data_IF_993432489233
#
_entry.id   IF_993432489233
#
_cell.length_a   1.000
_cell.length_b   1.000
_cell.length_c   1.000
_cell.angle_alpha   90.00
_cell.angle_beta   90.00
_cell.angle_gamma   90.00
#
_symmetry.space_group_name_H-M   'P 1'
#
loop_
_entity.id
_entity.type
_entity.pdbx_description
1 polymer ?
#
# COMPACT_ATOMS: atom_id res chain seq x y z
N UNK A 1 30.49 -0.22 47.88
CA UNK A 1 28.98 0.01 46.76
C UNK A 1 29.40 -0.26 45.23
N UNK A 2 29.13 -1.98 45.07
CA UNK A 2 29.41 -1.88 43.40
C UNK A 2 28.20 -1.29 42.68
N UNK A 3 28.88 0.08 41.47
CA UNK A 3 27.70 0.20 40.66
C UNK A 3 27.06 -0.71 39.69
N UNK A 4 25.88 -0.95 39.47
CA UNK A 4 25.00 -1.86 38.90
C UNK A 4 25.47 -1.67 37.34
N UNK A 5 25.85 -2.69 36.49
CA UNK A 5 25.96 -2.55 35.11
C UNK A 5 24.36 -3.01 34.85
N UNK A 6 24.38 -2.01 33.72
CA UNK A 6 22.94 -2.08 32.79
C UNK A 6 23.52 -2.77 32.15
N UNK A 7 22.68 -3.81 31.51
CA UNK A 7 23.02 -4.25 30.10
C UNK A 7 22.22 -3.52 29.05
N UNK A 8 22.70 -2.90 28.30
CA UNK A 8 22.27 -1.60 27.33
C UNK A 8 22.04 -2.95 26.07
N UNK A 9 20.75 -3.15 25.69
CA UNK A 9 20.49 -3.73 24.94
C UNK A 9 20.49 -3.52 23.29
N UNK A 10 21.61 -3.78 22.65
CA UNK A 10 22.06 -2.93 21.67
C UNK A 10 20.91 -2.34 20.31
N UNK A 11 19.62 -3.36 20.69
CA UNK A 11 18.99 -3.10 19.57
C UNK A 11 17.85 -1.91 19.68
N UNK A 12 17.69 -1.49 20.62
CA UNK A 12 17.09 -0.32 21.42
C UNK A 12 17.82 1.06 20.60
N UNK A 13 18.95 1.42 20.10
CA UNK A 13 19.74 2.23 19.30
C UNK A 13 19.00 2.36 17.84
N UNK A 14 19.23 1.04 17.41
CA UNK A 14 18.77 1.26 16.01
C UNK A 14 17.33 2.02 15.64
N UNK A 15 16.05 1.52 16.35
CA UNK A 15 14.97 2.26 16.03
C UNK A 15 14.66 3.79 16.35
N UNK A 16 15.72 3.96 17.76
CA UNK A 16 15.69 5.26 17.97
C UNK A 16 15.98 6.47 16.86
N UNK A 17 17.04 6.10 16.47
CA UNK A 17 17.78 6.55 15.24
C UNK A 17 16.71 6.90 13.71
N UNK A 18 15.47 6.21 13.98
CA UNK A 18 14.07 6.45 12.81
C UNK A 18 13.82 8.06 12.99
N UNK A 19 13.78 8.50 14.52
CA UNK A 19 13.24 9.41 14.63
C UNK A 19 14.25 10.74 13.98
N UNK A 20 15.50 10.16 13.75
CA UNK A 20 16.24 11.60 13.39
C UNK A 20 15.97 11.91 11.75
N UNK A 21 15.27 10.56 11.14
CA UNK A 21 15.25 11.14 9.59
C UNK A 21 13.71 12.46 9.54
N UNK A 22 13.20 12.61 10.80
CA UNK A 22 12.37 13.90 11.09
C UNK A 22 12.41 15.15 11.69
N UNK A 23 14.00 15.08 11.76
CA UNK A 23 14.49 16.05 12.61
C UNK A 23 14.10 17.50 12.21
N UNK A 24 14.31 17.71 10.72
CA UNK A 24 14.60 18.90 9.96
C UNK A 24 13.44 19.48 9.87
N UNK A 25 12.12 18.28 9.38
CA UNK A 25 10.88 18.52 8.95
C UNK A 25 10.11 18.67 10.08
N UNK A 26 10.46 18.25 11.41
CA UNK A 26 9.61 18.90 12.58
C UNK A 26 10.21 20.27 13.27
N UNK A 27 11.26 20.78 12.82
CA UNK A 27 11.31 22.03 12.96
C UNK A 27 10.50 23.05 11.91
N UNK A 28 10.12 23.03 10.59
CA UNK A 28 9.63 23.54 9.60
C UNK A 28 8.15 23.43 10.07
N UNK A 29 7.70 22.04 10.36
CA UNK A 29 6.63 21.48 10.93
C UNK A 29 6.21 22.70 12.11
N UNK A 30 6.63 22.87 13.00
CA UNK A 30 6.84 23.52 14.24
C UNK A 30 7.04 25.29 14.08
N UNK A 31 7.43 25.88 13.00
CA UNK A 31 7.49 26.99 12.62
C UNK A 31 6.35 27.66 11.91
N UNK A 32 5.70 26.23 10.82
CA UNK A 32 4.76 26.42 10.48
C UNK A 32 3.07 27.22 11.40
N UNK A 33 3.21 25.66 12.48
CA UNK A 33 2.24 25.30 13.54
C UNK A 33 1.90 26.62 14.55
N UNK A 34 3.36 27.06 14.82
CA UNK A 34 3.60 28.76 15.24
C UNK A 34 3.13 29.74 14.54
N UNK A 35 2.92 29.75 13.64
CA UNK A 35 2.46 31.17 12.82
C UNK A 35 1.42 31.48 13.64
N UNK A 36 1.16 32.94 13.78
CA UNK A 36 0.38 33.74 14.80
C UNK A 36 -1.37 33.50 13.91
N UNK A 37 -1.74 33.11 12.37
CA UNK A 37 -2.39 32.93 10.94
C UNK A 37 -2.18 31.34 10.90
N UNK A 38 -1.67 30.21 11.86
CA UNK A 38 -1.86 29.04 11.84
C UNK A 38 -3.18 28.76 12.10
N UNK A 39 -3.66 27.67 11.63
CA UNK A 39 -5.31 27.11 11.46
C UNK A 39 -4.86 26.44 13.00
N UNK A 40 -6.23 26.22 13.76
CA UNK A 40 -6.25 25.03 15.35
C UNK A 40 -5.72 23.68 15.12
N UNK A 41 -6.30 23.12 13.63
CA UNK A 41 -5.81 21.84 12.98
C UNK A 41 -4.55 21.59 13.09
N UNK A 42 -3.52 22.56 12.58
CA UNK A 42 -2.19 22.25 12.07
C UNK A 42 -1.33 22.63 13.60
N UNK A 43 -1.96 23.17 14.88
CA UNK A 43 -1.47 23.20 15.94
C UNK A 43 -2.32 22.22 16.75
N UNK A 44 -2.97 21.34 16.74
CA UNK A 44 -3.26 20.17 17.02
C UNK A 44 -2.63 18.96 16.55
N UNK A 45 -2.46 18.94 15.43
CA UNK A 45 -1.50 17.70 14.71
C UNK A 45 0.11 17.97 15.11
N UNK A 46 0.60 18.73 14.95
CA UNK A 46 1.68 19.19 15.74
C UNK A 46 2.07 18.45 16.93
N UNK A 47 1.38 19.46 18.03
CA UNK A 47 0.91 18.79 19.69
C UNK A 47 0.95 17.22 19.54
N UNK A 48 0.36 16.43 18.63
CA UNK A 48 0.05 15.06 18.95
C UNK A 48 1.02 14.33 18.62
N UNK A 49 1.53 14.76 17.39
CA UNK A 49 2.82 14.18 17.06
C UNK A 49 3.94 14.31 17.92
N UNK A 50 4.31 15.63 18.76
CA UNK A 50 4.84 15.53 19.16
C UNK A 50 4.92 14.93 20.61
N UNK A 51 3.89 14.64 21.37
CA UNK A 51 3.18 13.23 22.13
C UNK A 51 3.78 12.22 21.98
N UNK A 52 3.18 12.15 20.47
CA UNK A 52 3.91 10.32 19.99
C UNK A 52 4.79 10.67 19.61
N UNK A 53 5.84 11.07 19.57
CA UNK A 53 7.85 11.43 19.27
C UNK A 53 8.00 10.66 20.64
N UNK A 54 7.76 11.61 21.89
CA UNK A 54 8.19 11.38 23.30
C UNK A 54 7.87 9.87 23.54
N UNK A 55 6.29 9.46 23.31
CA UNK A 55 5.98 7.94 23.47
C UNK A 55 7.04 6.83 23.14
N UNK A 56 7.54 6.67 21.66
CA UNK A 56 8.90 6.38 21.23
C UNK A 56 9.67 6.67 22.26
N UNK A 57 10.01 7.28 22.35
CA UNK A 57 11.51 7.70 22.90
C UNK A 57 11.39 7.46 24.25
N UNK A 58 10.99 7.14 24.88
CA UNK A 58 10.48 6.80 26.39
C UNK A 58 11.85 5.16 26.91
N UNK A 59 12.04 5.11 27.90
CA UNK A 59 13.28 3.95 27.85
C UNK A 59 12.89 3.14 27.82
N UNK A 60 11.48 2.59 28.00
CA UNK A 60 10.83 1.07 28.09
C UNK A 60 9.89 0.50 27.25
N UNK A 61 10.00 1.81 26.20
CA UNK A 61 8.94 1.42 24.73
C UNK A 61 9.57 0.68 23.44
N UNK A 62 9.41 -0.31 23.61
CA UNK A 62 9.53 -1.44 22.44
C UNK A 62 8.12 -1.62 21.80
N UNK A 63 7.03 -1.19 22.03
CA UNK A 63 5.49 -1.26 21.51
C UNK A 63 5.79 -1.74 20.04
N UNK A 64 5.37 -1.78 18.65
CA UNK A 64 5.37 -1.72 17.81
C UNK A 64 4.01 -0.63 17.42
N UNK A 65 2.73 -0.72 18.40
CA UNK A 65 1.71 -0.05 17.99
C UNK A 65 2.29 1.78 18.53
N UNK A 66 2.95 1.78 19.11
CA UNK A 66 3.24 3.22 19.64
C UNK A 66 4.20 3.75 18.06
N UNK A 67 5.09 3.05 17.25
CA UNK A 67 5.36 3.30 16.30
C UNK A 67 4.20 3.32 14.94
N UNK A 68 3.44 2.77 15.15
CA UNK A 68 2.27 2.58 14.00
C UNK A 68 1.39 4.25 14.49
N UNK A 69 1.21 4.42 15.78
CA UNK A 69 0.76 5.67 16.62
C UNK A 69 1.21 7.14 16.37
N UNK A 70 3.15 7.25 15.72
CA UNK A 70 3.44 7.65 15.63
C UNK A 70 3.33 8.17 13.83
N UNK A 71 3.58 6.95 13.19
CA UNK A 71 2.71 7.06 11.78
C UNK A 71 1.69 7.56 11.29
N UNK A 72 0.31 6.75 12.00
CA UNK A 72 -0.56 7.60 12.09
C UNK A 72 -1.02 9.57 11.94
N UNK A 73 -0.28 10.18 13.25
CA UNK A 73 0.15 11.03 13.53
C UNK A 73 1.51 11.91 12.08
N UNK A 74 2.31 11.24 11.41
CA UNK A 74 2.59 11.96 9.89
C UNK A 74 1.72 12.03 9.01
N UNK A 75 0.81 10.89 8.90
CA UNK A 75 -0.22 10.95 7.88
C UNK A 75 -1.11 12.03 7.96
N UNK A 76 -1.61 11.82 9.46
CA UNK A 76 -2.21 13.12 10.08
C UNK A 76 -2.12 14.45 9.72
N UNK A 77 -0.73 14.48 9.70
CA UNK A 77 -0.72 15.98 9.68
C UNK A 77 -0.21 16.14 7.74
N UNK A 78 0.50 15.17 7.07
CA UNK A 78 0.14 15.81 5.56
C UNK A 78 -1.10 15.16 5.19
N UNK A 79 -2.11 15.19 5.84
CA UNK A 79 -3.77 15.10 5.33
C UNK A 79 -4.12 16.54 5.66
N UNK A 80 -3.63 17.54 6.56
CA UNK A 80 -3.96 18.67 7.02
C UNK A 80 -3.19 19.62 5.67
N UNK A 81 -1.70 19.33 5.79
CA UNK A 81 -0.83 19.96 4.87
C UNK A 81 -1.38 20.08 3.49
N UNK A 82 -1.52 19.03 2.89
CA UNK A 82 -2.38 19.02 1.44
C UNK A 82 -3.34 19.66 0.72
N UNK A 83 -4.36 20.44 1.81
CA UNK A 83 -5.09 21.12 1.52
C UNK A 83 -4.73 22.75 1.52
N UNK A 84 -2.89 23.08 1.63
CA UNK A 84 -3.03 23.86 1.50
C UNK A 84 -2.25 25.16 2.36
N UNK A 85 -2.41 24.25 3.61
CA UNK A 85 -1.83 25.44 5.05
C UNK A 85 -0.84 24.37 5.62
N UNK A 86 0.14 25.07 5.70
CA UNK A 86 1.76 25.17 6.27
C UNK A 86 2.42 24.12 5.26
N UNK A 87 2.25 24.15 3.65
CA UNK A 87 2.81 23.85 2.95
C UNK A 87 4.22 24.08 2.87
N UNK A 88 4.76 24.87 3.74
CA UNK A 88 6.22 25.45 3.48
C UNK A 88 6.80 24.16 4.33
N UNK A 89 6.27 23.49 5.34
CA UNK A 89 6.60 22.11 6.09
C UNK A 89 7.16 21.34 4.80
N UNK A 90 6.81 21.37 3.58
CA UNK A 90 6.70 19.94 2.78
C UNK A 90 6.12 18.61 3.01
N UNK A 91 6.32 17.64 2.38
CA UNK A 91 5.87 16.29 2.71
C UNK A 91 6.78 15.60 4.01
N UNK A 92 6.12 14.78 4.40
CA UNK A 92 7.01 13.93 5.29
C UNK A 92 8.06 13.63 4.84
N UNK A 93 9.84 13.53 4.94
CA UNK A 93 10.60 13.14 4.40
C UNK A 93 11.19 12.05 4.45
N UNK A 94 11.98 11.24 3.57
CA UNK A 94 11.79 9.80 3.44
C UNK A 94 12.69 9.43 4.57
N UNK A 95 11.85 8.30 4.63
CA UNK A 95 11.53 7.54 6.30
C UNK A 95 12.62 6.17 5.58
N UNK A 96 13.47 6.02 7.08
CA UNK A 96 14.24 4.78 6.57
C UNK A 96 13.84 3.38 6.79
N UNK A 97 14.31 2.08 6.20
CA UNK A 97 13.64 0.84 6.20
C UNK A 97 13.12 0.54 7.78
N UNK A 98 14.44 1.04 8.29
CA UNK A 98 14.03 0.45 10.23
C UNK A 98 12.62 0.83 10.90
N UNK A 99 12.08 1.89 10.27
CA UNK A 99 10.92 2.20 10.69
C UNK A 99 9.93 0.90 10.33
N UNK A 100 9.49 0.11 9.51
CA UNK A 100 9.32 -0.74 9.47
C UNK A 100 9.37 -1.99 10.54
N UNK A 101 10.74 -2.58 10.62
CA UNK A 101 10.96 -3.15 11.54
C UNK A 101 10.44 -2.54 13.25
N UNK A 102 10.62 -1.35 13.51
CA UNK A 102 10.13 -0.75 14.94
C UNK A 102 8.60 -0.68 14.88
N UNK A 103 7.36 -1.25 13.77
CA UNK A 103 6.14 -0.59 13.53
C UNK A 103 5.59 -1.88 13.31
N UNK A 104 6.43 -2.80 12.45
CA UNK A 104 5.65 -4.38 12.52
C UNK A 104 5.44 -5.17 13.89
N UNK A 105 3.63 -5.33 13.75
CA UNK A 105 3.27 -5.95 14.99
C UNK A 105 2.84 -7.60 14.54
N UNK A 106 3.20 -7.64 13.13
CA UNK A 106 2.80 -8.74 12.46
C UNK A 106 0.81 -9.33 12.23
N UNK A 107 0.40 -7.89 12.44
CA UNK A 107 -0.80 -7.86 11.55
C UNK A 107 -1.33 -7.98 10.24
N UNK A 108 -2.46 -8.60 9.78
CA UNK A 108 -2.43 -8.52 8.44
C UNK A 108 -2.80 -6.85 7.93
N UNK A 109 -3.43 -5.92 8.77
CA UNK A 109 -3.53 -4.45 8.48
C UNK A 109 -2.36 -3.88 8.22
N UNK A 110 -1.14 -4.19 9.07
CA UNK A 110 0.24 -3.44 8.56
C UNK A 110 1.06 -4.40 7.71
N UNK A 111 0.82 -5.90 7.72
CA UNK A 111 1.50 -6.26 6.36
C UNK A 111 1.20 -5.90 4.99
N UNK A 112 -0.48 -5.24 4.61
CA UNK A 112 -1.22 -5.11 4.01
C UNK A 112 -1.02 -3.57 3.32
N UNK A 113 -0.47 -2.39 4.58
CA UNK A 113 -0.32 -1.47 4.51
C UNK A 113 0.99 -1.19 4.21
N UNK A 114 1.83 -1.78 4.37
CA UNK A 114 2.91 -1.87 4.13
C UNK A 114 2.99 -2.17 2.33
N UNK A 115 2.73 -3.71 1.64
CA UNK A 115 2.33 -3.75 0.39
C UNK A 115 1.38 -2.91 -0.37
N UNK A 116 0.80 -2.24 0.11
CA UNK A 116 0.21 -1.31 -0.67
C UNK A 116 0.93 0.63 -0.68
N UNK A 117 1.69 0.58 0.08
CA UNK A 117 2.47 1.47 0.25
C UNK A 117 3.95 2.05 -0.86
N UNK A 118 4.30 0.76 -0.67
CA UNK A 118 5.25 0.48 -1.54
C UNK A 118 5.52 0.07 -3.04
N UNK A 119 3.98 0.07 -3.57
CA UNK A 119 4.00 -0.35 -4.59
C UNK A 119 4.46 0.82 -5.76
N UNK A 120 4.13 0.09 -7.19
CA UNK A 120 4.71 1.56 -8.12
C UNK A 120 3.86 1.48 -9.32
N UNK A 121 3.80 2.77 -10.63
CA UNK A 121 3.58 2.01 -11.47
C UNK A 121 3.74 1.14 -12.98
N UNK A 122 5.70 2.19 -13.14
CA UNK A 122 6.49 1.25 -13.86
C UNK A 122 7.73 0.35 -13.02
N UNK A 123 8.56 -0.10 -13.84
CA UNK A 123 9.95 -0.69 -13.04
C UNK A 123 11.02 0.08 -13.94
N UNK A 124 11.87 0.05 -13.50
CA UNK A 124 13.31 0.84 -13.78
C UNK A 124 14.12 -0.06 -12.94
N UNK A 125 14.90 -0.76 -13.75
CA UNK A 125 16.59 -1.67 -13.17
C UNK A 125 15.80 -3.10 -12.01
N UNK A 126 14.40 -3.28 -12.10
CA UNK A 126 13.72 -4.60 -11.69
C UNK A 126 12.88 -3.58 -10.44
N UNK A 127 12.95 -2.33 -10.08
CA UNK A 127 12.13 -1.71 -8.97
C UNK A 127 11.64 -0.94 -9.32
N UNK A 128 10.06 -1.13 -8.59
CA UNK A 128 8.69 -0.38 -9.41
C UNK A 128 9.38 1.45 -8.91
N UNK A 129 8.89 1.81 -9.32
CA UNK A 129 9.29 3.48 -9.78
C UNK A 129 7.82 4.10 -9.96
N UNK A 130 7.51 5.33 -10.11
CA UNK A 130 6.11 6.18 -10.17
C UNK A 130 5.27 5.78 -8.36
N UNK A 131 5.91 6.10 -7.52
CA UNK A 131 5.20 5.74 -6.63
C UNK A 131 4.04 6.16 -6.57
N UNK A 132 2.99 5.70 -5.70
CA UNK A 132 1.79 6.07 -4.96
C UNK A 132 1.42 7.28 -4.68
N UNK A 133 2.40 7.35 -3.75
CA UNK A 133 2.52 8.90 -3.04
C UNK A 133 2.25 10.02 -3.47
N UNK A 134 2.13 10.18 -5.11
CA UNK A 134 1.24 10.99 -6.11
C UNK A 134 -0.02 11.29 -5.59
N UNK A 135 -0.51 10.22 -5.09
CA UNK A 135 -2.15 9.59 -5.54
C UNK A 135 -2.74 10.59 -4.10
N UNK A 136 -1.34 10.36 -3.05
CA UNK A 136 -2.40 11.11 -1.58
C UNK A 136 -2.06 12.65 -1.66
N UNK A 137 -0.76 12.87 -2.59
CA UNK A 137 -0.34 14.04 -2.10
C UNK A 137 0.07 15.09 -3.47
N UNK A 138 -0.07 16.20 -3.68
CA UNK A 138 -0.14 16.71 -5.03
C UNK A 138 1.74 17.50 -5.11
N UNK A 139 2.10 16.19 -5.32
CA UNK A 139 3.77 16.14 -5.42
C UNK A 139 4.52 16.93 -6.65
N UNK A 140 5.43 17.45 -6.73
CA UNK A 140 6.06 17.91 -8.09
C UNK A 140 6.70 16.80 -8.88
N UNK A 141 6.50 16.40 -10.23
CA UNK A 141 6.71 15.91 -10.98
C UNK A 141 8.06 15.29 -11.30
N UNK A 142 8.99 16.60 -11.21
CA UNK A 142 11.05 16.55 -11.22
C UNK A 142 10.99 16.38 -10.02
N UNK A 143 10.71 16.91 -8.89
CA UNK A 143 10.93 16.90 -7.54
C UNK A 143 9.70 16.31 -6.91
N UNK A 144 10.16 14.98 -6.75
CA UNK A 144 8.61 13.94 -5.94
C UNK A 144 8.69 14.00 -4.55
N UNK A 145 9.72 14.78 -3.72
CA UNK A 145 9.98 14.97 -2.24
C UNK A 145 9.53 16.23 -1.82
N UNK A 146 8.96 17.20 -2.90
CA UNK A 146 8.37 18.32 -3.04
C UNK A 146 7.19 18.43 -3.05
N UNK A 147 5.68 19.50 -2.62
CA UNK A 147 4.88 19.44 -3.51
C UNK A 147 5.05 20.67 -4.30
N UNK A 148 4.02 20.12 -5.42
CA UNK A 148 4.20 20.98 -6.22
C UNK A 148 3.52 22.16 -5.95
N UNK A 149 3.43 23.52 -6.51
CA UNK A 149 3.10 25.16 -6.17
C UNK A 149 3.19 25.70 -7.10
N UNK A 150 1.86 26.58 -7.01
CA UNK A 150 1.52 27.11 -8.31
C UNK A 150 1.26 28.77 -7.76
N UNK A 151 1.98 29.67 -8.15
CA UNK A 151 1.49 31.08 -7.35
C UNK A 151 1.68 30.76 -5.84
N UNK A 152 0.61 31.45 -5.11
CA UNK A 152 0.61 31.35 -3.40
C UNK A 152 0.47 29.56 -2.89
N UNK A 153 0.27 28.72 -3.78
CA UNK A 153 -0.75 28.07 -2.94
C UNK A 153 0.05 26.14 -4.03
N UNK A 154 -1.16 25.43 -3.40
CA UNK A 154 -0.44 24.17 -3.79
C UNK A 154 -1.32 23.45 -5.29
N UNK A 155 -0.41 23.15 -6.13
CA UNK A 155 -1.04 22.56 -7.24
C UNK A 155 -1.58 21.48 -7.45
N UNK A 156 -3.02 21.51 -7.10
CA UNK A 156 -3.97 20.06 -6.99
C UNK A 156 -3.81 19.43 -7.72
N UNK A 157 -2.87 18.38 -8.46
CA UNK A 157 -3.21 17.76 -9.51
C UNK A 157 -4.74 16.39 -9.43
N UNK A 158 -4.77 16.05 -10.95
CA UNK A 158 -5.94 14.99 -11.08
C UNK A 158 -5.33 13.88 -10.66
N UNK A 159 -4.53 13.42 -10.70
CA UNK A 159 -3.89 12.47 -10.37
C UNK A 159 -4.05 12.01 -8.48
N UNK A 160 -3.83 12.94 -7.79
CA UNK A 160 -4.81 13.32 -6.46
C UNK A 160 -5.72 13.02 -6.00
N UNK A 161 -6.43 11.42 -5.81
CA UNK A 161 -7.49 11.01 -6.00
C UNK A 161 -7.77 10.18 -4.34
N UNK A 162 -6.64 9.56 -3.74
CA UNK A 162 -6.76 9.54 -2.20
C UNK A 162 -7.46 10.47 -1.57
N UNK A 163 -8.48 10.46 -0.70
CA UNK A 163 -8.73 11.74 0.02
C UNK A 163 -8.49 11.12 1.42
N UNK A 164 -8.55 10.14 2.51
CA UNK A 164 -7.71 9.79 3.63
C UNK A 164 -9.62 9.80 4.32
N UNK A 165 -10.43 9.69 3.71
CA UNK A 165 -11.51 9.37 3.89
C UNK A 165 -12.21 8.05 5.02
N UNK A 166 -12.54 7.25 4.06
CA UNK A 166 -12.44 6.05 3.73
C UNK A 166 -11.69 5.09 3.05
N UNK A 167 -10.71 4.29 3.79
CA UNK A 167 -9.90 3.07 3.35
C UNK A 167 -10.44 2.49 2.15
N UNK A 168 -11.83 2.21 1.86
CA UNK A 168 -12.54 1.14 0.55
C UNK A 168 -12.40 1.96 -0.46
N UNK A 169 -12.94 3.50 -0.19
CA UNK A 169 -12.79 4.67 -1.26
C UNK A 169 -11.71 4.73 -2.37
N UNK A 170 -10.49 4.77 -0.84
CA UNK A 170 -9.43 5.30 -1.51
C UNK A 170 -8.90 4.17 -2.39
N UNK A 171 -8.82 3.06 -1.72
CA UNK A 171 -8.62 1.95 -3.04
C UNK A 171 -8.74 1.42 -4.27
N UNK A 172 -10.09 1.48 -4.28
CA UNK A 172 -11.10 2.20 -5.51
C UNK A 172 -10.22 3.12 -6.02
N UNK A 173 -10.57 4.05 -6.12
CA UNK A 173 -10.06 5.21 -6.23
C UNK A 173 -8.80 5.20 -7.44
N UNK A 174 -7.81 4.51 -6.20
CA UNK A 174 -6.57 4.66 -6.77
C UNK A 174 -6.59 3.56 -7.76
N UNK A 175 -6.92 2.24 -8.00
CA UNK A 175 -7.13 1.18 -8.77
C UNK A 175 -7.52 1.91 -10.01
N UNK A 176 -9.01 2.76 -10.07
CA UNK A 176 -9.51 3.01 -11.17
C UNK A 176 -8.48 4.20 -12.13
N UNK A 177 -7.82 5.19 -11.17
CA UNK A 177 -6.84 6.44 -11.31
C UNK A 177 -5.48 5.69 -12.29
N UNK A 178 -5.36 4.41 -11.95
CA UNK A 178 -4.02 3.40 -12.57
C UNK A 178 -4.68 2.86 -13.95
N UNK A 179 -5.74 2.67 -13.66
CA UNK A 179 -6.23 2.35 -15.19
C UNK A 179 -6.75 3.24 -15.96
N UNK A 180 -7.05 4.37 -16.00
CA UNK A 180 -7.02 5.72 -16.56
C UNK A 180 -6.00 5.77 -17.27
N UNK A 181 -4.61 6.07 -16.63
CA UNK A 181 -3.27 6.40 -17.05
C UNK A 181 -2.62 5.34 -17.39
N UNK A 182 -2.71 4.22 -16.94
CA UNK A 182 -2.59 2.74 -18.26
C UNK A 182 -2.72 3.39 -19.14
N UNK A 183 -3.97 3.20 -19.90
CA UNK A 183 -4.50 3.23 -21.06
C UNK A 183 -4.18 4.63 -21.74
N UNK A 184 -4.22 5.56 -21.42
CA UNK A 184 -3.58 6.76 -21.48
C UNK A 184 -1.82 6.71 -22.82
N UNK A 185 -1.20 5.62 -22.36
CA UNK A 185 -0.29 4.84 -22.57
C UNK A 185 -0.01 3.79 -23.34
N UNK A 186 -1.32 3.73 -23.99
CA UNK A 186 -1.60 2.22 -24.44
C UNK A 186 -1.27 0.84 -23.54
N UNK A 187 -0.85 1.16 -22.33
CA UNK A 187 -1.27 0.08 -21.79
C UNK A 187 -2.17 -0.65 -20.98
N UNK A 188 -2.31 -1.91 -21.70
CA UNK A 188 -3.51 -3.14 -21.03
C UNK A 188 -3.47 -3.17 -19.70
N UNK A 189 -2.41 -3.43 -18.40
CA UNK A 189 -2.20 -3.63 -17.32
C UNK A 189 -2.96 -3.08 -16.64
N UNK A 190 -2.68 -3.28 -15.26
CA UNK A 190 -2.95 -2.68 -13.72
C UNK A 190 -1.54 -2.45 -13.83
N UNK A 191 -1.54 -0.86 -13.73
CA UNK A 191 -0.19 -0.76 -13.17
C UNK A 191 0.52 -0.78 -11.40
N UNK A 192 0.32 -1.92 -10.85
CA UNK A 192 0.19 -2.12 -9.62
C UNK A 192 1.55 -3.73 -8.93
N UNK A 193 3.03 -2.69 -9.35
CA UNK A 193 4.11 -3.75 -8.95
C UNK A 193 4.47 -3.77 -7.45
N UNK A 194 4.86 -5.04 -7.23
CA UNK A 194 5.11 -4.72 -5.96
C UNK A 194 6.79 -4.28 -5.47
N UNK A 195 6.82 -3.87 -4.34
CA UNK A 195 8.31 -3.62 -4.09
C UNK A 195 8.81 -5.40 -3.29
N UNK A 196 10.17 -5.67 -3.75
CA UNK A 196 10.64 -7.05 -2.85
C UNK A 196 10.48 -6.58 -1.72
N UNK A 197 9.34 -7.83 -1.18
CA UNK A 197 9.06 -8.31 0.35
C UNK A 197 7.83 -7.09 0.99
N UNK A 198 7.60 -6.20 0.15
CA UNK A 198 6.11 -5.33 -0.05
C UNK A 198 4.84 -6.00 -0.78
N UNK A 199 4.16 -7.17 -0.63
CA UNK A 199 3.28 -7.68 -1.75
C UNK A 199 2.24 -8.46 -0.36
N UNK A 200 0.83 -8.54 -1.05
CA UNK A 200 0.22 -9.28 -0.26
C UNK A 200 0.05 -10.42 -0.42
N UNK A 201 0.59 -11.29 0.97
CA UNK A 201 -0.29 -12.89 0.72
C UNK A 201 -1.28 -13.12 0.79
N UNK A 202 -1.67 -14.78 0.22
CA UNK A 202 -2.79 -15.44 0.21
C UNK A 202 -3.50 -15.33 1.39
N UNK A 203 -2.65 -15.36 2.26
CA UNK A 203 -3.53 -15.39 4.02
C UNK A 203 -3.73 -13.98 3.85
N UNK A 204 -3.48 -13.01 3.87
CA UNK A 204 -3.55 -11.62 4.04
C UNK A 204 -4.87 -10.98 3.24
N UNK A 205 -4.94 -11.40 1.78
CA UNK A 205 -5.94 -11.54 1.13
C UNK A 205 -7.13 -12.08 1.37
N UNK A 206 -6.93 -13.41 1.86
CA UNK A 206 -8.43 -14.00 2.65
C UNK A 206 -8.94 -13.03 3.51
N UNK A 207 -8.40 -12.83 4.66
CA UNK A 207 -8.75 -12.09 6.00
C UNK A 207 -9.05 -10.50 5.47
N UNK A 208 -8.51 -9.47 4.47
CA UNK A 208 -9.47 -8.66 3.96
C UNK A 208 -10.36 -8.45 2.90
N UNK A 209 -10.69 -9.85 2.08
CA UNK A 209 -11.49 -10.26 1.69
C UNK A 209 -13.09 -10.50 2.13
N UNK A 210 -12.56 -11.10 3.48
CA UNK A 210 -13.76 -12.04 4.72
C UNK A 210 -14.09 -11.17 5.42
N UNK A 211 -13.74 -9.48 5.13
CA UNK A 211 -14.13 -8.23 6.47
C UNK A 211 -13.44 -8.33 7.58
N UNK A 212 -12.33 -9.43 7.85
CA UNK A 212 -11.48 -9.24 8.73
C UNK A 212 -10.20 -8.25 8.99
N UNK A 213 -9.98 -7.32 8.07
CA UNK A 213 -9.06 -6.38 7.91
C UNK A 213 -10.05 -4.88 8.14
N UNK A 214 -9.02 -4.02 8.79
CA UNK A 214 -9.75 -2.64 9.13
C UNK A 214 -8.72 -2.04 7.90
N UNK A 215 -9.44 -1.40 6.93
CA UNK A 215 -9.08 -1.09 5.77
C UNK A 215 -8.93 0.97 6.04
N UNK A 216 -9.36 1.09 6.79
CA UNK A 216 -9.17 2.35 7.49
C UNK A 216 -8.24 2.86 7.81
N UNK A 217 -7.56 1.63 9.22
CA UNK A 217 -6.26 1.90 9.83
C UNK A 217 -5.37 1.54 9.01
N UNK A 218 -5.44 0.66 7.58
CA UNK A 218 -4.51 -0.13 6.63
C UNK A 218 -4.27 0.77 5.81
N UNK A 219 -5.11 1.66 5.42
CA UNK A 219 -4.58 2.86 4.53
C UNK A 219 -4.29 4.40 5.33
N UNK A 220 -4.70 4.74 6.41
CA UNK A 220 -3.96 5.21 7.66
C UNK A 220 -2.32 4.89 7.64
N UNK A 221 -2.04 3.82 7.85
CA UNK A 221 -0.58 3.57 7.77
C UNK A 221 0.21 3.17 7.14
N UNK A 222 -0.83 3.27 5.98
CA UNK A 222 0.38 3.05 3.89
C UNK A 222 0.52 4.10 4.10
N UNK A 223 -0.62 5.39 4.25
CA UNK A 223 0.14 7.14 4.00
C UNK A 223 1.25 7.20 4.52
N UNK A 224 1.40 7.19 6.04
CA UNK A 224 2.90 7.45 6.16
C UNK A 224 4.09 6.75 5.62
N UNK A 225 3.62 5.14 5.25
CA UNK A 225 4.77 4.09 4.79
C UNK A 225 5.17 4.75 3.13
N UNK A 226 4.47 5.11 2.69
CA UNK A 226 4.61 5.58 1.36
C UNK A 226 5.47 6.60 1.22
N UNK A 227 6.32 7.00 2.53
CA UNK A 227 7.21 8.28 2.89
C UNK A 227 8.25 7.50 2.96
N UNK A 228 8.57 6.29 3.18
CA UNK A 228 10.04 5.23 2.82
C UNK A 228 10.65 5.46 1.90
N UNK A 229 12.16 5.31 2.16
CA UNK A 229 12.81 5.42 1.16
C UNK A 229 13.11 4.27 0.01
N UNK A 230 12.67 4.31 -0.80
CA UNK A 230 12.72 2.79 -1.65
C UNK A 230 13.76 2.42 -2.47
N UNK A 231 15.03 3.04 -2.29
CA UNK A 231 16.28 2.70 -2.83
C UNK A 231 16.88 1.61 -1.47
N UNK A 232 17.27 2.69 -0.52
CA UNK A 232 17.17 1.94 0.77
C UNK A 232 16.63 0.69 0.76
N UNK A 233 14.87 0.72 0.88
CA UNK A 233 14.54 -0.32 1.12
C UNK A 233 14.72 -1.28 0.31
N UNK A 234 15.00 -1.35 -1.74
CA UNK A 234 15.56 -2.18 -2.45
C UNK A 234 16.71 -3.13 -1.98
N UNK A 235 17.68 -2.50 -1.41
CA UNK A 235 18.79 -2.55 -0.64
C UNK A 235 18.43 -3.56 0.49
N UNK A 236 17.73 -3.26 1.55
CA UNK A 236 17.63 -3.54 2.80
C UNK A 236 16.68 -5.25 3.30
N UNK A 237 15.82 -5.16 1.70
CA UNK A 237 14.38 -6.03 1.75
C UNK A 237 15.28 -6.95 0.82
N UNK A 238 16.71 -7.58 0.81
CA UNK A 238 17.12 -8.34 0.40
C UNK A 238 17.50 -9.55 1.88
N UNK A 239 16.95 -9.16 2.65
CA UNK A 239 16.85 -9.85 4.13
C UNK A 239 15.55 -10.29 4.59
N UNK A 240 15.00 -11.43 4.84
CA UNK A 240 13.76 -11.76 5.50
C UNK A 240 13.48 -10.94 6.25
N UNK A 241 12.89 -10.11 6.35
CA UNK A 241 12.04 -8.91 7.65
C UNK A 241 10.64 -9.58 8.04
N UNK A 242 9.59 -10.13 7.44
CA UNK A 242 8.48 -9.85 7.78
C UNK A 242 8.19 -11.60 8.48
N UNK A 243 7.73 -12.03 9.36
CA UNK A 243 7.12 -13.19 8.82
C UNK A 243 6.16 -13.22 8.45
N UNK A 244 6.56 -14.27 7.69
CA UNK A 244 5.54 -14.84 6.51
C UNK A 244 4.27 -15.42 7.59
N UNK A 245 3.08 -15.35 7.07
CA UNK A 245 1.79 -15.82 7.93
C UNK A 245 2.56 -17.35 8.29
N UNK A 246 2.23 -17.98 9.40
CA UNK A 246 2.36 -19.71 9.21
C UNK A 246 1.31 -20.26 8.90
N UNK A 247 1.21 -20.76 7.60
CA UNK A 247 0.00 -22.02 7.34
C UNK A 247 0.38 -23.18 8.12
N UNK A 248 -0.59 -23.40 9.36
CA UNK A 248 -0.65 -24.53 10.03
C UNK A 248 -1.18 -25.06 8.81
N UNK A 249 -0.32 -26.77 8.91
CA UNK A 249 -0.25 -28.29 8.33
C UNK A 249 -1.63 -27.82 7.54
N UNK A 250 -1.44 -27.86 6.15
CA UNK A 250 -2.25 -28.34 4.81
C UNK A 250 -3.61 -27.34 4.64
N UNK A 251 -4.22 -26.67 5.41
CA UNK A 251 -5.11 -25.80 5.44
C UNK A 251 -5.21 -23.77 4.61
N UNK A 252 -4.30 -23.84 4.25
CA UNK A 252 -4.47 -22.46 3.33
C UNK A 252 -5.80 -21.84 2.83
N UNK A 253 -5.97 -20.85 3.74
CA UNK A 253 -7.46 -20.35 3.75
C UNK A 253 -7.48 -19.49 1.89
N UNK A 254 -7.98 -20.20 1.02
CA UNK A 254 -7.80 -19.01 -0.64
C UNK A 254 -9.39 -18.19 -0.25
N UNK A 255 -8.94 -16.68 -1.11
CA UNK A 255 -9.49 -16.28 -1.31
C UNK A 255 -10.87 -17.01 -2.32
N UNK A 256 -12.06 -16.06 -2.46
CA UNK A 256 -13.57 -16.52 -3.31
C UNK A 256 -12.60 -16.93 -5.00
N UNK A 257 -12.93 -17.92 -5.41
CA UNK A 257 -12.06 -18.47 -6.55
C UNK A 257 -13.22 -17.50 -7.90
N UNK A 258 -14.15 -16.97 -7.63
CA UNK A 258 -14.51 -15.93 -8.90
C UNK A 258 -13.54 -14.30 -8.89
N UNK A 259 -13.10 -14.27 -7.34
CA UNK A 259 -12.28 -12.92 -7.10
C UNK A 259 -10.81 -13.02 -8.11
N UNK A 260 -10.30 -14.51 -7.19
CA UNK A 260 -9.43 -14.91 -8.13
C UNK A 260 -9.31 -15.02 -9.45
N UNK A 261 -10.44 -15.32 -10.49
CA UNK A 261 -10.68 -14.94 -11.85
C UNK A 261 -10.36 -13.50 -12.31
N UNK A 262 -10.88 -12.45 -11.61
CA UNK A 262 -11.25 -11.73 -12.01
C UNK A 262 -9.59 -10.40 -11.61
N UNK A 263 -8.60 -11.24 -10.44
CA UNK A 263 -7.03 -10.84 -9.93
C UNK A 263 -6.66 -11.36 -11.28
N UNK A 264 -6.75 -12.34 -11.90
CA UNK A 264 -5.65 -12.53 -13.28
C UNK A 264 -6.22 -11.73 -14.28
N UNK A 265 -7.29 -11.07 -14.48
CA UNK A 265 -7.52 -10.02 -15.37
C UNK A 265 -6.89 -8.94 -15.05
N UNK A 266 -6.37 -8.90 -14.18
CA UNK A 266 -5.59 -7.11 -13.42
C UNK A 266 -4.70 -7.44 -13.26
N UNK A 267 -3.88 -7.91 -13.90
CA UNK A 267 -2.35 -8.27 -13.36
C UNK A 267 -1.43 -7.03 -14.30
N UNK A 268 -0.22 -6.86 -13.34
CA UNK A 268 0.28 -5.83 -14.09
C UNK A 268 1.60 -5.95 -14.91
N UNK A 269 1.31 -7.37 -15.23
CA UNK A 269 2.60 -8.14 -16.33
C UNK A 269 1.66 -9.19 -17.23
N UNK A 270 2.31 -9.96 -17.90
CA UNK A 270 1.96 -11.21 -18.61
C UNK A 270 2.55 -12.39 -17.60
N UNK A 271 1.62 -13.61 -17.68
CA UNK A 271 2.13 -14.73 -16.56
C UNK A 271 2.72 -15.58 -17.51
N UNK A 272 3.87 -16.15 -17.34
CA UNK A 272 4.27 -17.11 -17.55
C UNK A 272 4.08 -18.64 -17.13
N UNK A 273 3.38 -19.52 -17.86
CA UNK A 273 2.97 -21.14 -17.60
C UNK A 273 5.00 -21.91 -17.12
N UNK A 274 4.75 -23.21 -16.10
CA UNK A 274 5.43 -24.00 -16.20
C UNK A 274 6.19 -24.59 -17.62
N UNK A 275 5.15 -24.81 -18.27
CA UNK A 275 5.00 -25.27 -19.65
C UNK A 275 5.99 -24.32 -20.59
N UNK A 276 5.91 -23.33 -20.42
CA UNK A 276 6.83 -21.85 -20.55
C UNK A 276 5.75 -21.03 -21.42
N UNK A 277 4.90 -21.11 -21.86
CA UNK A 277 3.78 -20.46 -22.57
C UNK A 277 3.71 -19.12 -22.04
N UNK A 278 3.53 -17.89 -22.07
CA UNK A 278 3.26 -16.45 -22.42
C UNK A 278 1.88 -16.29 -21.97
N UNK A 279 1.07 -16.08 -20.90
CA UNK A 279 -0.31 -15.78 -20.99
C UNK A 279 -0.51 -14.19 -20.74
N UNK A 280 -1.43 -13.55 -21.77
CA UNK A 280 -1.25 -12.15 -21.86
C UNK A 280 -2.26 -11.90 -21.53
N UNK A 281 -3.16 -11.30 -20.06
CA UNK A 281 -4.60 -10.96 -20.00
C UNK A 281 -4.67 -9.68 -20.00
N UNK A 282 -5.36 -9.00 -21.42
CA UNK A 282 -5.65 -7.54 -20.90
C UNK A 282 -6.98 -7.03 -19.87
N UNK A 283 -6.10 -6.18 -18.98
CA UNK A 283 -7.15 -5.63 -17.54
C UNK A 283 -8.69 -4.68 -18.37
N UNK A 284 -9.54 -5.26 -18.06
CA UNK A 284 -10.87 -4.30 -18.25
C UNK A 284 -11.28 -3.39 -17.66
N UNK A 285 -11.31 -2.15 -18.12
CA UNK A 285 -12.08 -0.80 -17.04
C UNK A 285 -13.41 -1.22 -16.45
N UNK A 286 -14.00 -2.08 -17.47
CA UNK A 286 -15.69 -2.57 -17.09
C UNK A 286 -15.31 -3.26 -15.66
N UNK A 287 -14.73 -4.28 -15.36
CA UNK A 287 -14.53 -4.81 -14.20
C UNK A 287 -14.69 -4.20 -12.48
N UNK A 288 -13.77 -2.98 -12.75
CA UNK A 288 -13.58 -1.99 -11.52
C UNK A 288 -14.65 -1.43 -11.57
N UNK A 289 -15.37 -0.97 -12.71
CA UNK A 289 -16.69 -0.33 -12.69
C UNK A 289 -17.63 -0.62 -12.11
N UNK A 290 -18.19 -2.04 -12.73
CA UNK A 290 -19.08 -3.05 -11.91
C UNK A 290 -18.81 -3.55 -10.65
N UNK A 291 -18.24 -3.43 -9.89
CA UNK A 291 -17.55 -3.89 -8.71
C UNK A 291 -17.39 -2.84 -7.78
N UNK A 292 -17.40 -1.43 -8.25
CA UNK A 292 -17.28 -0.57 -7.50
C UNK A 292 -19.20 -0.07 -7.38
N UNK A 293 -19.76 -0.71 -8.97
CA UNK A 293 -21.59 -0.68 -8.71
C UNK A 293 -21.78 -1.43 -8.10
N UNK A 294 -21.60 -2.19 -6.90
CA UNK A 294 -22.00 -3.43 -6.58
C UNK A 294 -22.56 -4.98 -7.75
N UNK A 295 -21.95 -4.98 -8.40
CA UNK A 295 -22.37 -5.84 -9.48
C UNK A 295 -21.28 -7.12 -9.74
N UNK A 296 -20.81 -7.46 -8.82
CA UNK A 296 -19.76 -8.78 -8.66
C UNK A 296 -20.14 -9.71 -9.91
N UNK A 297 -21.27 -10.19 -9.85
CA UNK A 297 -21.70 -11.24 -11.21
C UNK A 297 -21.65 -10.66 -12.56
N UNK A 298 -21.53 -9.57 -12.81
CA UNK A 298 -21.36 -9.08 -14.06
C UNK A 298 -19.89 -8.92 -14.24
N UNK A 299 -18.93 -8.57 -13.20
CA UNK A 299 -17.66 -8.54 -13.05
C UNK A 299 -16.91 -9.63 -13.44
N UNK A 300 -17.47 -11.06 -12.88
CA UNK A 300 -16.85 -12.34 -13.13
C UNK A 300 -17.69 -12.70 -15.28
N UNK A 301 -18.65 -12.27 -15.05
CA UNK A 301 -18.59 -12.95 -16.53
C UNK A 301 -17.35 -12.14 -17.62
N UNK A 302 -17.09 -10.81 -17.33
CA UNK A 302 -16.48 -10.16 -17.67
C UNK A 302 -15.19 -11.07 -17.54
N UNK A 303 -14.38 -11.48 -16.60
CA UNK A 303 -13.26 -11.95 -16.38
C UNK A 303 -13.06 -13.59 -16.68
N UNK A 304 -14.19 -13.97 -17.02
CA UNK A 304 -14.58 -15.47 -17.30
C UNK A 304 -14.30 -15.40 -18.87
N UNK A 305 -14.80 -14.39 -19.55
CA UNK A 305 -14.66 -14.17 -20.90
C UNK A 305 -13.13 -13.92 -21.70
N UNK A 306 -12.41 -13.24 -20.57
CA UNK A 306 -11.56 -12.71 -20.68
C UNK A 306 -10.14 -13.74 -20.07
N UNK A 307 -10.24 -14.64 -19.53
CA UNK A 307 -9.66 -15.77 -19.32
C UNK A 307 -9.93 -16.69 -20.05
N UNK A 308 -10.69 -16.88 -20.92
CA UNK A 308 -11.18 -17.95 -21.97
C UNK A 308 -10.49 -17.34 -22.89
N UNK A 309 -10.73 -16.38 -23.25
CA UNK A 309 -9.95 -15.90 -24.60
C UNK A 309 -8.49 -15.84 -24.62
N UNK A 310 -7.81 -15.66 -23.89
CA UNK A 310 -6.29 -16.42 -22.95
C UNK A 310 -6.45 -17.52 -22.50
N UNK A 311 -6.95 -18.58 -23.33
CA UNK A 311 -6.80 -20.11 -23.29
C UNK A 311 -6.78 -20.61 -21.76
N UNK A 312 -7.39 -19.69 -21.13
CA UNK A 312 -7.26 -20.46 -19.40
C UNK A 312 -8.94 -21.00 -19.29
N UNK A 313 -8.86 -21.92 -18.90
CA UNK A 313 -10.22 -23.08 -18.03
C UNK A 313 -10.66 -22.63 -17.11
N UNK A 314 -11.21 -21.91 -16.52
CA UNK A 314 -11.52 -21.49 -15.06
C UNK A 314 -12.72 -23.24 -15.11
N UNK A 315 -12.50 -23.39 -13.72
CA UNK A 315 -13.39 -24.84 -12.84
C UNK A 315 -14.89 -23.97 -12.45
N UNK A 316 -15.22 -22.47 -12.45
CA UNK A 316 -16.25 -21.97 -11.92
C UNK A 316 -16.98 -21.21 -12.74
N UNK A 317 -18.35 -21.44 -13.00
CA UNK A 317 -19.30 -21.56 -14.15
C UNK A 317 -20.04 -20.06 -13.48
N UNK A 318 -20.31 -19.61 -12.34
CA UNK A 318 -20.72 -18.56 -11.83
C UNK A 318 -19.83 -17.84 -10.38
N UNK A 319 -19.99 -16.50 -10.21
CA UNK A 319 -19.64 -16.14 -9.23
C UNK A 319 -20.07 -14.48 -9.22
N UNK A 320 -20.93 -14.53 -7.96
CA UNK A 320 -21.43 -13.51 -7.45
C UNK A 320 -21.18 -13.68 -5.65
N UNK A 321 -21.81 -12.31 -5.33
CA UNK A 321 -20.91 -11.77 -3.86
C UNK A 321 -22.05 -10.85 -3.76
N UNK A 322 -22.32 -10.51 -2.16
CA UNK A 322 -22.97 -9.46 -1.31
C UNK A 322 -22.56 -7.76 -1.87
N UNK A 323 -23.12 -6.62 -2.17
CA UNK A 323 -23.08 -6.01 -2.50
C UNK A 323 -21.46 -4.85 -2.06
N UNK A 324 -21.42 -4.91 -0.62
CA UNK A 324 -20.31 -4.55 0.15
C UNK A 324 -18.88 -5.75 -0.44
N UNK A 325 -19.48 -7.01 -0.29
CA UNK A 325 -18.37 -7.96 -0.76
C UNK A 325 -17.66 -7.14 -2.20
N UNK A 326 -18.40 -6.71 -2.68
CA UNK A 326 -17.96 -6.67 -4.54
C UNK A 326 -17.40 -5.55 -4.10
N UNK A 327 -17.66 -4.33 -3.57
CA UNK A 327 -16.81 -2.86 -3.27
C UNK A 327 -15.53 -3.35 -3.10
N UNK A 328 -15.44 -4.32 -1.71
CA UNK A 328 -14.31 -4.77 -1.29
C UNK A 328 -13.18 -5.65 -1.82
N UNK A 329 -13.56 -6.21 -2.68
CA UNK A 329 -13.33 -7.28 -4.09
C UNK A 329 -12.68 -5.82 -5.21
N UNK A 330 -13.05 -4.54 -5.16
CA UNK A 330 -12.32 -3.81 -6.37
C UNK A 330 -11.32 -3.30 -5.33
N UNK A 331 -11.37 -2.98 -4.13
CA UNK A 331 -10.54 -2.37 -3.17
C UNK A 331 -9.27 -3.22 -3.36
N UNK A 332 -9.26 -4.69 -3.33
CA UNK A 332 -8.42 -5.29 -2.86
C UNK A 332 -7.48 -5.33 -3.87
N UNK A 333 -7.77 -4.94 -4.75
CA UNK A 333 -7.37 -5.25 -6.26
C UNK A 333 -5.90 -4.16 -6.43
N UNK A 334 -6.16 -2.94 -5.65
CA UNK A 334 -5.00 -2.01 -5.25
C UNK A 334 -3.85 -2.96 -4.26
N UNK A 335 -4.11 -3.89 -4.03
CA UNK A 335 -2.65 -4.22 -2.71
C UNK A 335 -2.25 -5.42 -4.00
N UNK A 336 -1.05 -5.10 -4.49
CA UNK A 336 -0.07 -6.22 -5.39
C UNK A 336 0.45 -7.44 -4.85
N UNK A 337 0.59 -7.99 -5.98
CA UNK A 337 0.75 -9.82 -5.48
C UNK A 337 2.23 -9.83 -6.14
N UNK A 338 2.84 -10.57 -6.03
CA UNK A 338 4.19 -11.30 -6.54
C UNK A 338 3.48 -12.31 -7.51
N UNK A 339 4.63 -12.82 -8.76
CA UNK A 339 4.10 -13.97 -10.18
C UNK A 339 4.18 -14.97 -9.78
N UNK A 340 4.80 -15.36 -8.46
CA UNK A 340 4.26 -16.79 -7.46
C UNK A 340 3.40 -17.04 -7.33
N UNK A 341 2.72 -15.67 -6.32
CA UNK A 341 0.88 -15.69 -5.88
C UNK A 341 0.41 -15.82 -7.25
N UNK A 342 0.82 -14.86 -8.11
CA UNK A 342 -0.58 -15.17 -9.85
C UNK A 342 -0.66 -16.11 -10.17
N UNK A 343 0.94 -17.15 -10.57
CA UNK A 343 0.80 -18.85 -11.03
C UNK A 343 0.04 -19.93 -9.86
N UNK A 344 -0.21 -19.24 -8.63
CA UNK A 344 -1.12 -19.96 -7.96
C UNK A 344 -2.42 -20.15 -8.14
N UNK A 345 -3.17 -18.91 -8.28
CA UNK A 345 -4.13 -18.45 -8.62
C UNK A 345 -4.47 -19.35 -9.74
N UNK A 346 -3.64 -18.87 -10.83
CA UNK A 346 -3.49 -19.64 -12.03
C UNK A 346 -4.05 -21.42 -11.74
N UNK A 347 -3.05 -21.96 -11.47
CA UNK A 347 -3.18 -23.29 -11.10
C UNK A 347 -4.40 -23.69 -10.36
N UNK A 348 -4.97 -22.85 -9.43
CA UNK A 348 -6.25 -23.19 -8.54
C UNK A 348 -6.98 -23.08 -9.67
N UNK A 349 -7.42 -22.16 -10.31
CA UNK A 349 -8.11 -22.30 -11.73
C UNK A 349 -8.34 -23.11 -12.64
N UNK A 350 -7.14 -23.69 -13.09
CA UNK A 350 -7.08 -24.32 -14.44
C UNK A 350 -5.76 -25.35 -14.09
N UNK A 351 -5.98 -26.84 -13.17
CA UNK A 351 -5.19 -27.23 -12.74
C UNK A 351 -4.32 -27.82 -14.40
N UNK A 352 -4.73 -27.74 -15.64
CA UNK A 352 -4.36 -28.21 -16.76
C UNK A 352 -2.94 -27.19 -17.03
N UNK A 353 -2.73 -26.17 -16.61
CA UNK A 353 -1.50 -25.25 -16.77
C UNK A 353 -1.06 -25.52 -15.72
N UNK A 354 -0.83 -26.19 -14.60
CA UNK A 354 0.50 -26.08 -13.58
C UNK A 354 1.35 -27.82 -14.30
N UNK A 355 0.81 -28.23 -15.08
CA UNK A 355 1.60 -29.69 -15.91
C UNK A 355 2.54 -29.03 -16.95
N UNK A 356 3.83 -29.98 -17.04
CA UNK A 356 4.74 -29.44 -17.52
C UNK A 356 4.55 -29.42 -19.52
#
# INVERSE_FOLDING_TARGET
MPLGRFEVANQASEHLACVDDLDSWLRRLRREARDKNAPVRLRQVEKRLVDALFAVTAEHSRSPGRWQKLLSQLAAAEAIIRHGTGYEAQPVPPLRPEWVAASNDGTPEFRLALAFALQGGRRKSGIPVDSIRRHWLPLDREKPRCFATSGTGLDMQPDVVMHGRRGLDDAIALVQRRLIEASQHEDRHLPLNAMPQAFASIADLTKLLTGHVDLDLTLALARALMALDREAWATWAQKPIMERPHVLDGQEDWPDDAWLAIRLCTLPWPLRTHSGFTLDIDADPALIRRLDADDSATAFVIASRRLRAAGIRCTIRSGAAPPDTARLWAAALAFPITKSTAKRFLYRLDPSKELP
#
